data_IF_412620992234
#
_entry.id   IF_412620992234
#
_cell.length_a   1.000
_cell.length_b   1.000
_cell.length_c   1.000
_cell.angle_alpha   90.00
_cell.angle_beta   90.00
_cell.angle_gamma   90.00
#
_symmetry.space_group_name_H-M   'P 1'
#
loop_
_entity.id
_entity.type
_entity.pdbx_description
1 polymer ?
#
# COMPACT_ATOMS: atom_id res chain seq x y z
N UNK A 1 -2.91 -33.33 -12.60
CA UNK A 1 -2.08 -34.03 -11.53
C UNK A 1 -1.78 -33.30 -10.64
N UNK A 2 -2.25 -33.06 -9.34
CA UNK A 2 -3.25 -32.63 -7.99
C UNK A 2 -1.65 -31.49 -7.87
N UNK A 3 -2.59 -30.26 -7.64
CA UNK A 3 -2.12 -28.73 -7.14
C UNK A 3 -1.81 -28.72 -5.66
N UNK A 4 -2.22 -30.23 -4.82
CA UNK A 4 -1.76 -29.91 -3.38
C UNK A 4 -1.02 -30.56 -3.01
N UNK A 5 0.05 -30.28 -3.08
CA UNK A 5 1.48 -31.10 -2.79
C UNK A 5 1.89 -29.67 -2.12
N UNK A 6 2.25 -28.85 -3.21
CA UNK A 6 2.78 -27.45 -3.17
C UNK A 6 1.91 -26.31 -2.90
N UNK A 7 0.58 -26.43 -2.15
CA UNK A 7 -0.56 -25.69 -1.66
C UNK A 7 -0.89 -25.85 -0.16
N UNK A 8 -0.53 -24.86 0.61
CA UNK A 8 -0.99 -24.79 1.86
C UNK A 8 -2.22 -23.66 2.09
N UNK A 9 -2.83 -24.10 3.16
CA UNK A 9 -3.65 -22.98 3.98
C UNK A 9 -3.20 -22.70 5.24
N UNK A 10 -2.92 -21.73 5.83
CA UNK A 10 -2.61 -21.33 6.79
C UNK A 10 -3.39 -22.25 8.18
N UNK A 11 -4.70 -21.77 7.84
CA UNK A 11 -5.59 -22.62 8.73
C UNK A 11 -5.39 -24.56 9.08
N UNK A 12 -5.32 -24.97 8.01
CA UNK A 12 -5.08 -26.25 7.79
C UNK A 12 -3.25 -26.91 8.37
N UNK A 13 -2.59 -25.89 8.08
CA UNK A 13 -1.27 -26.09 9.08
C UNK A 13 -1.08 -25.63 10.19
N UNK A 14 -1.53 -25.00 10.97
CA UNK A 14 -1.35 -24.38 12.25
C UNK A 14 -2.08 -25.45 13.31
N UNK A 15 -2.99 -26.17 12.28
CA UNK A 15 -3.86 -27.61 13.56
C UNK A 15 -3.47 -28.88 13.23
N UNK A 16 -2.10 -28.97 12.16
CA UNK A 16 -2.13 -30.34 11.41
C UNK A 16 -0.24 -30.93 11.83
N UNK A 17 -0.24 -32.11 11.06
CA UNK A 17 1.49 -32.04 10.73
C UNK A 17 1.90 -31.75 10.00
N UNK A 18 1.19 -30.91 8.98
CA UNK A 18 1.24 -30.37 7.76
C UNK A 18 2.37 -29.18 8.14
N UNK A 19 2.69 -28.40 9.37
CA UNK A 19 3.60 -27.59 10.12
C UNK A 19 4.89 -28.16 10.04
N UNK A 20 5.19 -29.38 10.24
CA UNK A 20 6.16 -30.16 9.96
C UNK A 20 7.09 -30.68 8.67
N UNK A 21 6.16 -30.39 7.44
CA UNK A 21 6.67 -30.24 6.40
C UNK A 21 7.43 -28.97 6.21
N UNK A 22 6.57 -28.15 7.00
CA UNK A 22 7.20 -26.68 6.20
C UNK A 22 7.93 -26.53 6.70
N UNK A 23 8.47 -26.57 7.85
CA UNK A 23 9.60 -26.68 9.11
C UNK A 23 10.89 -27.22 8.26
N UNK A 24 10.78 -28.64 7.91
CA UNK A 24 11.58 -29.15 7.61
C UNK A 24 12.39 -28.61 6.07
N UNK A 25 12.08 -27.91 5.28
CA UNK A 25 11.61 -26.89 4.32
C UNK A 25 13.07 -26.14 4.45
N UNK A 26 13.26 -25.67 5.54
CA UNK A 26 13.74 -24.19 6.15
C UNK A 26 13.99 -23.35 4.91
N UNK A 27 12.42 -23.19 4.72
CA UNK A 27 12.60 -22.32 3.55
C UNK A 27 12.85 -21.07 3.80
N UNK A 28 13.11 -20.25 2.66
CA UNK A 28 12.82 -18.85 2.41
C UNK A 28 11.74 -18.20 2.39
N UNK A 29 10.78 -17.40 3.18
CA UNK A 29 9.47 -16.92 2.76
C UNK A 29 9.35 -15.64 2.34
N UNK A 30 8.66 -15.58 1.48
CA UNK A 30 8.36 -14.37 0.21
C UNK A 30 7.10 -13.80 1.06
N UNK A 31 6.65 -13.52 2.46
CA UNK A 31 5.57 -12.56 2.57
C UNK A 31 4.95 -12.00 1.70
N UNK A 32 4.30 -12.53 0.65
CA UNK A 32 3.35 -11.66 -0.10
C UNK A 32 2.62 -10.53 -0.27
N UNK A 33 3.06 -9.52 -0.37
CA UNK A 33 2.42 -8.80 0.39
C UNK A 33 1.36 -7.18 -0.10
N UNK A 34 2.32 -7.49 -1.69
CA UNK A 34 0.97 -6.24 -2.37
C UNK A 34 1.53 -7.29 -4.16
N UNK A 35 1.33 -6.72 -4.97
CA UNK A 35 0.78 -7.28 -5.99
C UNK A 35 1.79 -7.24 -6.73
N UNK A 36 2.54 -7.95 -7.41
CA UNK A 36 3.72 -7.99 -8.11
C UNK A 36 3.55 -8.10 -9.70
N UNK A 37 4.27 -7.90 -10.85
CA UNK A 37 4.37 -8.31 -11.99
C UNK A 37 5.18 -9.68 -12.21
N UNK A 38 4.71 -10.39 -13.33
CA UNK A 38 5.76 -11.68 -13.52
C UNK A 38 7.39 -11.90 -13.84
N UNK A 39 7.20 -10.28 -14.43
CA UNK A 39 8.90 -10.28 -14.16
C UNK A 39 9.29 -9.79 -12.92
N UNK A 40 8.91 -9.08 -12.22
CA UNK A 40 9.54 -9.04 -11.38
C UNK A 40 9.59 -10.65 -9.92
N UNK A 41 8.27 -11.20 -9.99
CA UNK A 41 8.29 -12.78 -9.37
C UNK A 41 9.48 -13.25 -10.08
N UNK A 42 9.24 -13.04 -11.52
CA UNK A 42 10.76 -14.12 -12.59
C UNK A 42 11.83 -13.88 -11.35
N UNK A 43 12.42 -12.25 -11.23
CA UNK A 43 13.91 -11.75 -10.79
C UNK A 43 13.71 -12.42 -9.14
N UNK A 44 12.83 -12.43 -8.47
CA UNK A 44 12.91 -12.98 -7.44
C UNK A 44 13.15 -14.25 -7.23
N UNK A 45 11.97 -15.31 -7.86
CA UNK A 45 12.30 -16.40 -7.91
C UNK A 45 13.93 -16.85 -8.48
N UNK A 46 14.64 -16.13 -9.59
CA UNK A 46 15.99 -16.43 -9.86
C UNK A 46 17.02 -16.41 -8.33
N UNK A 47 16.64 -15.02 -7.75
CA UNK A 47 17.41 -14.80 -6.85
C UNK A 47 17.79 -15.51 -5.87
N UNK A 48 16.32 -16.28 -4.86
CA UNK A 48 16.18 -17.07 -4.42
C UNK A 48 16.37 -18.64 -4.33
N UNK A 49 15.51 -19.00 -5.20
CA UNK A 49 15.18 -20.65 -5.54
C UNK A 49 16.62 -21.13 -5.77
N UNK A 50 17.72 -20.52 -5.56
CA UNK A 50 19.42 -20.85 -5.59
C UNK A 50 19.35 -21.36 -4.23
N UNK A 51 19.08 -20.36 -3.21
CA UNK A 51 19.26 -20.60 -2.09
C UNK A 51 18.78 -21.75 -1.02
N UNK A 52 17.41 -21.91 -1.43
CA UNK A 52 16.83 -22.80 -0.90
C UNK A 52 15.18 -23.22 -1.42
N UNK A 53 14.57 -23.90 -0.63
CA UNK A 53 12.75 -23.92 -0.94
C UNK A 53 12.38 -22.15 -0.61
N UNK A 54 11.49 -22.25 -1.42
CA UNK A 54 10.20 -20.81 -1.50
C UNK A 54 9.35 -21.17 -0.90
N UNK A 55 9.01 -20.72 -0.06
CA UNK A 55 7.58 -20.28 0.89
C UNK A 55 6.84 -19.07 0.18
N UNK A 56 6.09 -19.27 -0.83
CA UNK A 56 5.02 -17.96 -0.95
C UNK A 56 4.30 -17.74 -0.60
N UNK A 57 4.03 -16.52 0.29
CA UNK A 57 2.49 -16.40 0.84
C UNK A 57 1.52 -15.95 -0.48
N UNK A 58 0.33 -16.32 0.41
CA UNK A 58 -1.12 -15.30 -0.56
C UNK A 58 -1.82 -14.98 0.65
N UNK A 59 -2.49 -13.64 0.04
CA UNK A 59 -3.45 -12.93 1.27
C UNK A 59 -4.12 -13.19 0.65
N UNK A 60 -4.99 -13.32 1.88
CA UNK A 60 -6.71 -13.80 1.50
C UNK A 60 -7.92 -12.89 1.05
N UNK A 61 -6.81 -11.48 1.92
CA UNK A 61 -7.55 -10.06 1.34
C UNK A 61 -7.24 -9.82 0.09
N UNK A 62 -8.09 -8.82 -0.83
CA UNK A 62 -7.92 -8.52 -2.26
C UNK A 62 -6.53 -7.30 -2.10
N UNK A 63 -6.65 -6.64 -0.47
CA UNK A 63 -5.64 -5.35 -0.85
C UNK A 63 -5.03 -5.64 0.57
N UNK A 64 -3.88 -4.45 0.89
CA UNK A 64 -3.26 -4.38 2.53
C UNK A 64 -4.83 -4.31 3.36
N UNK A 65 -4.55 -4.85 4.60
CA UNK A 65 -5.34 -4.77 5.72
C UNK A 65 -5.27 -2.68 5.56
N UNK A 66 -6.51 -2.43 6.12
CA UNK A 66 -6.58 -0.87 6.44
C UNK A 66 -6.78 -0.44 5.06
N UNK A 67 -6.36 -0.56 3.53
CA UNK A 67 -6.34 -0.08 2.47
C UNK A 67 -7.54 -0.90 1.71
N UNK A 68 -8.79 -1.18 2.40
CA UNK A 68 -9.82 -2.00 1.47
C UNK A 68 -10.40 -0.88 0.31
N UNK A 69 -10.48 -1.84 -1.28
CA UNK A 69 -10.76 -1.42 -2.32
C UNK A 69 -9.72 0.00 -2.99
N UNK A 70 -8.27 0.05 -2.77
CA UNK A 70 -7.74 0.82 -3.05
C UNK A 70 -6.64 -0.09 -3.95
N UNK A 71 -6.70 0.07 -4.83
CA UNK A 71 -6.51 0.08 -6.71
C UNK A 71 -4.71 -0.10 -5.88
N UNK A 72 -4.13 0.78 -5.88
CA UNK A 72 -2.42 1.13 -5.62
C UNK A 72 -1.95 -0.24 -4.72
N UNK A 73 -2.82 -0.75 -3.14
CA UNK A 73 -2.58 -1.99 -2.30
C UNK A 73 -3.10 -3.07 -2.98
N UNK A 74 -3.44 -3.50 -4.24
CA UNK A 74 -3.59 -4.70 -4.25
C UNK A 74 -2.71 -5.76 -3.94
N UNK A 75 -3.63 -6.87 -3.14
CA UNK A 75 -2.21 -8.27 -3.16
C UNK A 75 -2.01 -9.16 -4.19
N UNK A 76 -1.37 -9.59 -4.57
CA UNK A 76 -0.48 -10.51 -5.25
C UNK A 76 -1.64 -11.75 -5.32
N UNK A 77 -2.45 -11.90 -6.92
CA UNK A 77 -2.96 -12.87 -6.68
C UNK A 77 -2.25 -14.45 -7.78
N UNK A 78 -2.71 -15.30 -6.99
CA UNK A 78 -2.36 -16.36 -7.53
C UNK A 78 -2.24 -16.73 -9.09
N UNK A 79 -3.00 -16.63 -9.56
CA UNK A 79 -2.96 -16.51 -10.89
C UNK A 79 -2.07 -15.58 -11.75
N UNK A 80 -1.25 -14.85 -11.28
CA UNK A 80 -0.56 -14.26 -11.92
C UNK A 80 0.90 -14.79 -11.84
N UNK A 81 1.02 -15.54 -10.89
CA UNK A 81 2.15 -16.78 -10.90
C UNK A 81 2.01 -17.88 -10.93
N UNK A 82 1.25 -18.50 -11.38
CA UNK A 82 0.72 -19.40 -11.63
C UNK A 82 1.65 -20.20 -12.71
N UNK A 83 1.78 -19.95 -13.48
CA UNK A 83 2.79 -20.09 -14.71
C UNK A 83 4.42 -20.79 -14.17
N UNK A 84 4.91 -19.76 -13.44
CA UNK A 84 6.38 -19.55 -13.05
C UNK A 84 6.05 -20.99 -11.72
N UNK A 85 5.41 -20.39 -10.88
CA UNK A 85 4.78 -21.52 -9.64
C UNK A 85 4.90 -23.42 -10.90
N UNK A 86 4.17 -23.42 -11.87
CA UNK A 86 4.42 -24.79 -12.48
C UNK A 86 5.37 -24.97 -13.09
N UNK A 87 6.20 -24.15 -13.55
CA UNK A 87 7.42 -24.63 -14.38
C UNK A 87 8.48 -24.51 -13.19
N UNK A 88 8.75 -23.95 -12.47
CA UNK A 88 9.72 -24.36 -11.42
C UNK A 88 9.27 -25.58 -10.48
N UNK A 89 8.12 -26.22 -9.84
CA UNK A 89 8.31 -27.07 -9.52
C UNK A 89 7.72 -28.38 -10.44
N UNK A 90 7.65 -28.30 -11.49
CA UNK A 90 8.13 -29.46 -12.26
C UNK A 90 9.41 -29.52 -12.75
N UNK A 91 10.68 -28.71 -12.50
CA UNK A 91 11.71 -28.64 -13.22
C UNK A 91 12.53 -29.67 -12.59
N UNK A 92 13.96 -29.75 -12.56
CA UNK A 92 14.90 -31.21 -12.45
C UNK A 92 15.36 -30.53 -11.05
N UNK A 93 15.17 -29.04 -10.85
CA UNK A 93 15.62 -27.95 -9.27
C UNK A 93 15.43 -28.84 -8.17
N UNK A 94 16.22 -29.11 -7.33
CA UNK A 94 16.27 -29.64 -6.25
C UNK A 94 14.97 -28.88 -4.85
N UNK A 95 15.07 -27.31 -5.64
CA UNK A 95 14.33 -26.23 -4.28
C UNK A 95 13.07 -26.11 -5.63
N UNK A 96 11.76 -26.38 -4.67
CA UNK A 96 10.68 -25.90 -5.26
C UNK A 96 10.20 -24.85 -4.70
N UNK A 97 8.92 -24.37 -5.17
CA UNK A 97 7.99 -23.01 -4.24
C UNK A 97 6.74 -23.72 -4.41
N UNK A 98 6.51 -23.56 -2.51
CA UNK A 98 5.58 -23.86 -1.85
C UNK A 98 4.75 -22.39 -1.81
N UNK A 99 3.03 -22.71 -1.81
CA UNK A 99 2.16 -21.31 -1.82
C UNK A 99 1.66 -21.40 -0.47
N UNK A 100 1.52 -20.30 0.62
CA UNK A 100 0.88 -20.80 2.12
C UNK A 100 0.06 -19.94 1.91
N UNK A 101 -1.57 -19.99 1.83
CA UNK A 101 -2.97 -19.08 1.87
C UNK A 101 -2.74 -18.58 3.36
N UNK A 102 -2.57 -17.26 3.68
CA UNK A 102 -3.25 -16.72 5.04
C UNK A 102 -4.14 -15.61 4.82
N UNK A 103 -4.67 -15.17 5.99
CA UNK A 103 -5.12 -13.95 6.46
C UNK A 103 -3.36 -13.11 6.69
N UNK A 104 -3.25 -11.71 6.30
CA UNK A 104 -2.02 -11.08 6.45
C UNK A 104 -1.95 -10.56 8.17
N UNK A 105 -3.12 -10.49 9.27
CA UNK A 105 -2.96 -10.48 10.47
C UNK A 105 -2.31 -11.85 11.02
N UNK A 106 -2.37 -12.90 10.51
CA UNK A 106 -1.56 -14.21 11.22
C UNK A 106 -0.65 -13.72 10.37
N UNK A 107 0.05 -13.01 9.86
CA UNK A 107 1.66 -13.09 9.64
C UNK A 107 2.89 -13.18 10.76
N UNK A 108 2.14 -12.83 11.92
CA UNK A 108 3.05 -12.83 13.59
C UNK A 108 2.81 -14.29 13.75
N UNK A 109 1.82 -14.84 13.37
CA UNK A 109 1.98 -16.61 14.10
C UNK A 109 2.57 -17.28 13.01
N UNK A 110 2.73 -16.90 11.62
CA UNK A 110 3.34 -17.71 10.60
C UNK A 110 4.93 -17.72 11.10
N UNK A 111 4.97 -16.13 11.36
CA UNK A 111 6.72 -16.08 11.51
C UNK A 111 7.52 -16.68 13.22
N UNK A 112 6.28 -16.94 14.11
CA UNK A 112 6.24 -17.60 15.19
C UNK A 112 7.09 -19.02 15.11
N UNK A 113 5.57 -19.55 14.07
CA UNK A 113 5.80 -20.88 14.42
C UNK A 113 6.62 -21.92 13.45
N UNK A 114 7.08 -21.10 12.01
CA UNK A 114 7.42 -21.96 11.24
C UNK A 114 9.05 -21.66 11.63
N UNK A 115 9.73 -22.45 11.29
CA UNK A 115 11.54 -22.38 11.03
C UNK A 115 11.51 -22.34 9.40
N UNK A 116 11.90 -20.20 9.56
CA UNK A 116 12.45 -19.67 8.28
C UNK A 116 13.52 -19.39 8.31
N UNK A 117 14.46 -19.57 6.93
CA UNK A 117 15.81 -19.56 6.92
C UNK A 117 16.27 -17.74 6.78
N UNK A 118 14.96 -17.37 6.21
CA UNK A 118 15.17 -15.88 5.50
C UNK A 118 13.63 -15.45 5.27
N UNK A 119 13.03 -14.38 5.70
CA UNK A 119 11.98 -13.16 5.41
C UNK A 119 12.39 -12.82 3.64
N UNK A 120 11.54 -12.73 3.31
CA UNK A 120 11.36 -11.80 2.15
C UNK A 120 10.08 -10.96 2.02
N UNK A 121 10.13 -9.78 2.31
CA UNK A 121 9.61 -8.65 2.85
C UNK A 121 9.52 -7.75 1.58
N UNK A 122 8.14 -7.05 0.84
CA UNK A 122 7.90 -6.50 -0.21
C UNK A 122 7.47 -5.04 0.32
N UNK A 123 8.13 -4.21 -0.15
CA UNK A 123 7.52 -2.60 0.38
C UNK A 123 6.26 -2.13 -0.41
N UNK A 124 5.88 -1.36 0.47
CA UNK A 124 4.16 -0.96 0.23
C UNK A 124 2.87 -1.98 0.23
N UNK A 125 3.27 -2.63 1.40
CA UNK A 125 2.35 -3.95 1.93
C UNK A 125 1.89 -4.30 2.81
N UNK A 126 1.91 -3.17 3.64
CA UNK A 126 1.54 -3.18 4.66
C UNK A 126 0.55 -1.84 5.22
N UNK A 127 -0.24 -1.93 5.90
CA UNK A 127 -0.61 -0.40 6.59
C UNK A 127 0.76 0.22 7.85
N UNK A 128 1.48 1.23 7.54
CA UNK A 128 2.48 1.84 8.24
C UNK A 128 3.95 0.95 8.09
N UNK A 129 4.83 1.77 8.33
CA UNK A 129 6.09 1.17 8.19
C UNK A 129 6.07 -0.38 8.89
N UNK A 130 6.65 -1.06 8.63
CA UNK A 130 6.18 -2.91 9.28
C UNK A 130 7.21 -2.49 10.33
N UNK A 131 8.43 -1.86 10.46
CA UNK A 131 9.25 -2.07 12.17
C UNK A 131 8.24 -1.85 13.18
N UNK A 132 7.16 -0.94 12.85
CA UNK A 132 5.98 -0.49 13.67
C UNK A 132 5.35 -1.71 14.25
N UNK A 133 5.19 -2.48 13.33
CA UNK A 133 4.29 -3.85 13.63
C UNK A 133 4.71 -5.27 14.15
N UNK A 134 3.67 -5.74 14.51
CA UNK A 134 3.80 -7.25 15.53
C UNK A 134 4.60 -7.98 14.80
N UNK A 135 4.54 -8.43 13.67
CA UNK A 135 5.41 -9.00 13.12
C UNK A 135 7.15 -9.25 12.98
N UNK A 136 7.13 -7.74 13.00
CA UNK A 136 8.36 -7.14 13.00
C UNK A 136 9.43 -8.07 14.29
N UNK A 137 8.70 -7.70 15.51
CA UNK A 137 9.03 -8.03 16.65
C UNK A 137 9.25 -9.23 16.80
N UNK A 138 8.31 -10.22 15.80
CA UNK A 138 8.70 -11.71 16.31
C UNK A 138 9.79 -12.32 15.29
N UNK A 139 10.15 -11.50 13.86
CA UNK A 139 11.40 -11.75 13.22
C UNK A 139 12.76 -11.41 13.95
N UNK A 140 12.76 -10.47 14.89
CA UNK A 140 13.66 -9.61 15.57
C UNK A 140 13.94 -10.75 17.05
N UNK A 141 12.84 -10.65 17.54
CA UNK A 141 13.12 -12.01 18.97
C UNK A 141 13.21 -13.36 18.27
N UNK A 142 12.94 -13.43 16.98
CA UNK A 142 13.44 -14.91 16.57
C UNK A 142 14.70 -15.22 16.12
N UNK A 143 15.22 -14.05 15.90
CA UNK A 143 16.43 -13.82 14.89
C UNK A 143 16.39 -14.30 13.63
N UNK A 144 15.17 -14.43 12.90
CA UNK A 144 14.92 -14.60 11.19
C UNK A 144 15.43 -13.32 10.92
N UNK A 145 16.56 -13.79 9.82
CA UNK A 145 16.83 -12.46 8.72
C UNK A 145 16.33 -12.15 8.11
N UNK A 146 15.65 -11.18 7.55
CA UNK A 146 14.98 -10.86 6.86
C UNK A 146 15.52 -9.23 5.95
N UNK A 147 14.40 -9.17 4.29
CA UNK A 147 15.41 -8.00 3.15
C UNK A 147 13.84 -7.90 2.77
N UNK A 148 13.96 -6.25 3.19
CA UNK A 148 12.72 -5.45 1.99
C UNK A 148 13.29 -5.59 0.24
N UNK A 149 12.52 -5.78 -0.20
CA UNK A 149 12.75 -5.63 -1.81
C UNK A 149 11.34 -4.26 -2.13
N UNK A 150 11.91 -4.27 -3.17
CA UNK A 150 11.30 -3.27 -4.50
C UNK A 150 9.96 -4.57 -4.87
N UNK A 151 8.68 -4.07 -5.43
CA UNK A 151 7.64 -4.58 -5.67
C UNK A 151 8.17 -4.50 -7.73
N UNK A 152 8.82 -3.57 -7.51
CA UNK A 152 8.83 -3.57 -9.28
C UNK A 152 10.01 -4.02 -9.86
N UNK A 153 10.37 -4.35 -10.75
CA UNK A 153 11.65 -5.22 -11.63
C UNK A 153 12.73 -3.08 -11.67
N UNK A 154 12.31 -2.34 -12.17
CA UNK A 154 12.80 -1.10 -12.13
C UNK A 154 12.52 0.08 -11.86
N UNK A 155 12.97 1.08 -11.88
CA UNK A 155 12.19 2.74 -11.93
C UNK A 155 10.69 3.24 -13.00
N UNK A 156 11.41 2.42 -14.33
CA UNK A 156 10.34 2.63 -15.39
C UNK A 156 8.65 1.72 -14.78
N UNK A 157 9.08 0.28 -15.00
CA UNK A 157 7.89 -0.41 -14.37
C UNK A 157 7.23 0.37 -13.27
N UNK A 158 7.71 0.93 -12.25
CA UNK A 158 6.81 1.98 -10.73
C UNK A 158 7.03 2.79 -11.17
N UNK A 159 6.83 3.80 -12.71
CA UNK A 159 6.09 4.68 -12.87
C UNK A 159 5.42 4.53 -13.61
N UNK A 160 5.23 3.22 -14.73
CA UNK A 160 4.07 2.79 -15.17
C UNK A 160 3.14 2.45 -14.48
N UNK A 161 3.66 1.84 -13.74
CA UNK A 161 2.35 1.15 -12.60
C UNK A 161 1.48 2.47 -11.85
N UNK A 162 2.51 3.49 -11.72
CA UNK A 162 1.65 4.79 -10.94
C UNK A 162 0.34 5.51 -11.76
N UNK A 163 1.18 5.59 -13.32
CA UNK A 163 0.01 5.88 -14.61
C UNK A 163 -1.36 4.81 -14.66
N UNK A 164 -1.10 3.74 -14.54
CA UNK A 164 -1.52 2.87 -14.70
C UNK A 164 -2.89 2.77 -13.70
N UNK A 165 -2.55 3.08 -12.51
CA UNK A 165 -3.56 2.62 -11.40
C UNK A 165 -4.29 3.82 -11.09
N UNK A 166 -3.73 4.96 -11.27
CA UNK A 166 -4.20 6.32 -10.86
C UNK A 166 -5.09 6.55 -12.33
N UNK A 167 -5.18 6.17 -13.59
CA UNK A 167 -6.00 5.57 -14.82
C UNK A 167 -7.06 5.30 -14.14
N UNK A 168 -6.71 3.79 -13.81
CA UNK A 168 -8.23 3.02 -13.13
C UNK A 168 -8.99 3.70 -11.92
N UNK A 169 -8.00 3.78 -10.77
CA UNK A 169 -9.25 4.64 -9.80
C UNK A 169 -10.25 6.07 -9.64
N UNK A 170 -9.39 6.79 -11.36
CA UNK A 170 -10.07 7.76 -11.62
C UNK A 170 -11.11 7.55 -12.77
N UNK A 171 -11.10 6.54 -13.19
CA UNK A 171 -12.26 6.10 -14.06
C UNK A 171 -13.12 5.38 -13.35
N UNK A 172 -12.90 4.56 -12.49
CA UNK A 172 -13.88 3.53 -11.16
C UNK A 172 -14.37 4.78 -10.13
N UNK A 173 -13.81 5.38 -9.38
CA UNK A 173 -14.07 6.18 -7.88
C UNK A 173 -14.54 7.37 -7.67
N UNK A 174 -13.90 7.72 -9.08
CA UNK A 174 -14.25 9.30 -9.04
C UNK A 174 -14.69 10.13 -10.33
N UNK A 175 -15.74 9.51 -11.09
CA UNK A 175 -16.38 10.10 -11.78
C UNK A 175 -17.01 11.12 -11.84
N UNK A 176 -17.94 11.16 -10.40
CA UNK A 176 -18.25 12.31 -10.13
C UNK A 176 -17.61 13.81 -9.34
N UNK A 177 -16.13 13.66 -9.58
CA UNK A 177 -15.13 14.92 -9.58
C UNK A 177 -15.09 15.46 -11.16
N UNK A 178 -15.49 14.69 -11.80
CA UNK A 178 -15.36 15.49 -13.63
C UNK A 178 -15.96 15.98 -14.06
N UNK A 179 -17.67 15.50 -13.68
CA UNK A 179 -18.56 16.67 -13.44
C UNK A 179 -18.55 17.73 -13.10
N UNK A 180 -18.29 18.60 -13.48
CA UNK A 180 -18.76 19.85 -12.41
C UNK A 180 -19.89 19.78 -11.44
N UNK A 181 -20.31 19.25 -10.94
CA UNK A 181 -21.21 19.33 -9.23
C UNK A 181 -22.32 20.95 -9.67
N UNK A 182 -22.54 20.80 -10.12
CA UNK A 182 -23.47 22.20 -10.40
C UNK A 182 -24.47 22.39 -9.15
N UNK A 183 -24.70 20.76 -8.68
CA UNK A 183 -25.21 20.47 -7.68
C UNK A 183 -24.51 21.23 -5.71
N UNK A 184 -25.80 21.81 -5.25
CA UNK A 184 -25.15 22.13 -4.05
C UNK A 184 -25.10 20.93 -3.00
N UNK A 185 -23.80 20.75 -2.55
CA UNK A 185 -23.39 19.85 -1.53
C UNK A 185 -22.86 19.95 0.08
N UNK A 186 -23.50 19.48 1.35
CA UNK A 186 -23.72 19.61 2.49
C UNK A 186 -22.07 19.56 3.00
N UNK A 187 -22.02 20.05 4.07
CA UNK A 187 -20.40 19.93 4.65
C UNK A 187 -20.56 18.50 4.99
N UNK A 188 -21.30 17.71 5.52
CA UNK A 188 -20.86 16.45 5.68
C UNK A 188 -20.52 15.06 4.20
N UNK A 189 -21.00 15.71 3.29
CA UNK A 189 -20.97 15.44 1.78
C UNK A 189 -19.32 16.15 1.59
N UNK A 190 -19.26 16.91 1.70
CA UNK A 190 -17.59 17.65 1.22
C UNK A 190 -16.23 16.52 1.90
N UNK A 191 -16.63 16.36 3.39
CA UNK A 191 -15.85 15.99 4.09
C UNK A 191 -16.00 14.11 3.88
N UNK A 192 -16.76 13.33 3.50
CA UNK A 192 -16.76 12.06 2.98
C UNK A 192 -16.02 12.13 1.40
N UNK A 193 -16.21 13.83 0.61
CA UNK A 193 -15.45 13.13 -0.37
C UNK A 193 -14.10 14.07 -0.03
N UNK A 194 -13.56 14.57 0.70
CA UNK A 194 -11.85 14.18 1.21
C UNK A 194 -11.52 13.22 1.38
N UNK A 195 -12.44 12.54 2.54
CA UNK A 195 -11.89 10.96 2.77
C UNK A 195 -11.83 10.05 1.49
N UNK A 196 -12.88 10.04 0.51
CA UNK A 196 -12.84 9.59 -0.16
C UNK A 196 -11.56 9.56 -1.56
N UNK A 197 -11.08 11.52 -1.73
CA UNK A 197 -9.51 11.56 -2.28
C UNK A 197 -8.64 11.48 -1.46
N UNK A 198 -8.69 10.84 -0.23
CA UNK A 198 -7.40 10.43 0.54
C UNK A 198 -7.09 9.42 0.05
N UNK A 199 -7.87 8.27 -0.79
CA UNK A 199 -7.46 6.81 -0.94
C UNK A 199 -7.02 6.76 -2.42
N UNK A 200 -6.94 8.41 -3.26
CA UNK A 200 -5.89 8.77 -4.23
C UNK A 200 -4.13 8.53 -3.28
N UNK A 201 -4.22 8.74 -2.77
CA UNK A 201 -2.60 8.49 -2.15
C UNK A 201 -1.99 6.86 -1.96
N UNK A 202 -0.48 6.63 -2.34
CA UNK A 202 0.05 5.97 -2.75
C UNK A 202 0.81 5.69 -0.98
N UNK A 203 0.98 6.84 -0.01
CA UNK A 203 1.42 6.68 1.09
C UNK A 203 0.60 5.70 2.08
N UNK A 204 1.82 4.65 2.70
CA UNK A 204 1.10 3.30 3.32
C UNK A 204 1.23 4.21 4.60
N UNK A 205 1.35 5.31 4.86
CA UNK A 205 1.60 5.78 6.53
C UNK A 205 0.40 6.65 6.95
N UNK A 206 0.18 7.29 6.16
CA UNK A 206 -1.17 8.46 6.20
C UNK A 206 -1.50 9.00 4.73
N UNK A 207 -2.91 8.55 4.65
CA UNK A 207 -3.68 9.07 3.92
C UNK A 207 -4.76 10.29 4.01
N UNK A 208 -4.35 11.39 3.15
CA UNK A 208 -4.87 13.04 3.47
C UNK A 208 -5.52 12.83 2.16
N UNK A 209 -6.64 13.91 2.41
CA UNK A 209 -7.33 13.98 1.17
C UNK A 209 -7.85 15.39 1.55
N UNK A 210 -8.03 16.40 0.67
CA UNK A 210 -8.65 17.14 0.87
C UNK A 210 -9.18 18.38 -0.13
N UNK A 211 -10.44 18.68 -0.04
CA UNK A 211 -11.58 19.18 -0.95
C UNK A 211 -11.61 20.74 -0.24
N UNK A 212 -11.65 21.69 -1.55
CA UNK A 212 -11.74 23.11 -1.29
C UNK A 212 -13.43 23.45 -1.90
N UNK A 213 -14.13 23.74 -1.23
CA UNK A 213 -15.47 24.50 -2.00
C UNK A 213 -15.54 26.35 -0.88
N UNK A 214 -16.63 26.82 -1.67
CA UNK A 214 -16.79 27.75 -1.30
C UNK A 214 -18.60 27.65 -0.48
N UNK A 215 -19.12 28.16 0.41
CA UNK A 215 -20.12 28.51 1.07
C UNK A 215 -21.52 29.21 0.01
N UNK A 216 -22.76 28.57 0.12
CA UNK A 216 -23.42 29.08 -1.09
C UNK A 216 -24.52 30.30 -0.08
N UNK A 217 -24.47 31.64 -0.97
CA UNK A 217 -24.27 33.02 0.18
C UNK A 217 -25.93 32.63 0.65
N UNK A 218 -26.54 32.18 -0.70
CA UNK A 218 -28.19 32.18 0.11
C UNK A 218 -28.70 30.48 0.41
N UNK A 219 -27.86 30.14 0.86
CA UNK A 219 -27.59 28.84 2.07
C UNK A 219 -26.66 28.04 2.45
N UNK A 220 -26.29 28.55 3.26
CA UNK A 220 -25.24 28.36 4.46
C UNK A 220 -24.47 26.67 4.48
N UNK A 221 -25.48 25.88 4.67
CA UNK A 221 -25.50 24.39 4.66
C UNK A 221 -25.06 23.87 3.32
N UNK A 222 -24.96 24.60 2.05
CA UNK A 222 -24.48 24.29 1.32
C UNK A 222 -23.50 24.70 0.34
N UNK A 223 -22.42 23.92 -0.09
CA UNK A 223 -21.01 24.24 -0.45
C UNK A 223 -21.29 24.24 -2.00
N UNK A 224 -20.19 24.56 -2.90
CA UNK A 224 -20.13 25.09 -3.93
C UNK A 224 -18.50 23.75 -4.10
N UNK A 225 -18.64 23.09 -4.84
CA UNK A 225 -16.78 22.28 -4.67
C UNK A 225 -16.28 23.08 -5.76
N UNK A 226 -14.95 23.54 -5.54
CA UNK A 226 -13.96 23.52 -6.38
C UNK A 226 -12.79 23.37 -6.96
N UNK A 227 -12.11 22.19 -5.60
CA UNK A 227 -11.07 21.62 -6.02
C UNK A 227 -10.49 19.96 -4.86
N UNK A 228 -9.95 19.67 -5.08
CA UNK A 228 -9.70 18.66 -4.33
C UNK A 228 -8.07 18.40 -4.59
N UNK A 229 -7.49 17.67 -3.48
CA UNK A 229 -5.65 17.18 -3.55
C UNK A 229 -5.30 16.09 -2.82
N UNK A 230 -4.53 15.37 -2.95
CA UNK A 230 -4.31 14.60 -1.42
C UNK A 230 -2.67 14.44 -1.17
N UNK A 231 -2.35 13.91 -0.21
CA UNK A 231 -0.73 13.86 -0.02
C UNK A 231 -0.48 12.99 -1.12
N UNK A 232 0.93 13.24 -2.04
CA UNK A 232 1.85 12.64 -2.68
C UNK A 232 3.18 12.63 -2.36
N UNK A 233 3.37 11.24 -2.41
CA UNK A 233 4.85 10.61 -2.63
C UNK A 233 5.70 11.11 -3.19
N UNK A 234 6.68 11.74 -3.19
CA UNK A 234 7.75 11.87 -3.88
C UNK A 234 9.15 11.38 -4.01
N UNK A 235 9.58 11.74 -5.66
CA UNK A 235 9.49 12.62 -6.73
C UNK A 235 8.28 11.71 -7.47
N UNK A 236 7.66 10.16 -6.77
CA UNK A 236 6.60 10.53 -8.36
C UNK A 236 5.60 9.18 -7.04
N UNK A 237 4.91 8.72 -7.18
CA UNK A 237 3.65 8.41 -6.20
C UNK A 237 4.26 6.44 -5.71
N UNK A 238 4.86 5.43 -6.63
CA UNK A 238 5.35 4.54 -6.23
C UNK A 238 6.92 4.43 -5.65
N UNK A 239 7.71 5.49 -5.15
CA UNK A 239 8.44 5.75 -5.14
C UNK A 239 9.49 5.37 -3.86
N UNK A 240 8.70 5.52 -2.49
CA UNK A 240 8.47 4.82 -1.35
C UNK A 240 8.08 3.10 -1.10
N UNK A 241 7.86 2.55 -2.36
CA UNK A 241 7.14 1.43 -2.85
C UNK A 241 8.38 0.80 -3.94
N UNK A 242 8.91 1.54 -4.26
CA UNK A 242 10.29 0.85 -5.27
C UNK A 242 11.68 0.95 -4.81
N UNK A 243 11.93 1.92 -3.56
CA UNK A 243 13.45 2.31 -3.12
C UNK A 243 12.95 1.86 -1.53
N UNK A 244 11.73 2.01 -1.02
CA UNK A 244 11.45 1.69 0.59
C UNK A 244 11.17 3.15 0.97
N UNK A 245 10.13 3.65 1.71
CA UNK A 245 10.02 4.66 2.74
C UNK A 245 11.22 4.94 3.81
N UNK A 246 10.81 6.41 3.84
CA UNK A 246 11.99 6.91 4.60
C UNK A 246 11.88 5.84 5.65
N UNK A 247 10.79 5.62 6.67
CA UNK A 247 11.12 5.77 7.87
C UNK A 247 11.21 4.09 8.48
N UNK A 248 10.93 3.40 7.33
CA UNK A 248 11.44 1.84 7.19
C UNK A 248 13.28 2.00 7.18
N UNK A 249 13.65 2.87 6.24
CA UNK A 249 15.10 2.77 6.20
C UNK A 249 15.90 3.31 7.61
N UNK A 250 14.98 4.20 8.05
CA UNK A 250 15.80 4.82 9.15
C UNK A 250 15.15 4.72 10.87
N UNK A 251 14.39 3.66 10.69
CA UNK A 251 13.36 2.85 11.67
C UNK A 251 13.21 4.17 12.69
N UNK A 252 12.66 5.40 12.03
CA UNK A 252 11.87 6.49 12.73
C UNK A 252 10.54 5.46 13.25
N UNK A 253 10.33 6.36 14.73
CA UNK A 253 8.80 6.40 14.70
C UNK A 253 7.74 7.13 14.18
N UNK A 254 6.47 6.28 14.00
CA UNK A 254 5.66 7.60 13.25
C UNK A 254 5.29 9.34 13.29
N UNK A 255 6.27 9.28 14.43
CA UNK A 255 5.59 10.98 14.94
C UNK A 255 6.57 11.92 14.72
N UNK A 256 7.95 11.11 14.09
CA UNK A 256 9.22 11.85 13.75
C UNK A 256 9.38 12.41 12.53
N UNK A 257 9.05 13.96 12.55
CA UNK A 257 8.76 14.81 11.50
C UNK A 257 10.18 14.81 10.36
N UNK A 258 11.35 14.35 10.41
CA UNK A 258 12.26 14.53 9.52
C UNK A 258 12.40 12.88 8.41
N UNK A 259 11.59 11.88 8.45
CA UNK A 259 11.10 11.30 7.60
C UNK A 259 9.80 11.35 7.03
N UNK A 260 9.51 12.00 6.65
CA UNK A 260 8.18 11.95 5.48
C UNK A 260 8.74 11.94 3.58
N UNK A 261 8.12 11.11 3.31
CA UNK A 261 8.14 10.66 1.78
C UNK A 261 7.00 11.52 1.05
N UNK A 262 6.26 12.28 1.90
CA UNK A 262 5.28 13.14 1.18
C UNK A 262 4.94 14.46 1.37
N UNK A 263 4.74 15.37 0.50
CA UNK A 263 4.03 16.81 0.56
C UNK A 263 2.68 16.62 1.07
N UNK A 264 2.29 17.03 1.40
CA UNK A 264 0.74 17.21 2.75
C UNK A 264 -0.54 17.67 1.50
N UNK A 265 -1.46 17.02 1.58
CA UNK A 265 -2.98 17.16 0.77
C UNK A 265 -2.99 18.80 0.68
N UNK A 266 -2.64 19.49 2.16
CA UNK A 266 -2.97 21.23 1.51
C UNK A 266 -2.27 21.87 0.92
N UNK A 267 -0.84 21.55 1.09
CA UNK A 267 0.30 21.88 0.16
C UNK A 267 -0.32 21.98 -1.23
N UNK A 268 -0.80 20.61 -1.85
CA UNK A 268 -1.01 19.91 -3.45
C UNK A 268 -2.04 20.78 -3.46
N UNK A 269 -3.24 20.98 -2.57
CA UNK A 269 -4.13 21.60 -3.00
C UNK A 269 -4.03 23.61 -3.43
N UNK A 270 -3.09 24.07 -2.83
CA UNK A 270 -2.50 25.59 -2.64
C UNK A 270 -1.77 25.32 -3.91
N UNK A 271 -0.74 24.40 -4.54
CA UNK A 271 -0.40 24.84 -5.41
C UNK A 271 -0.95 24.11 -6.37
N UNK A 272 -2.25 23.42 -6.26
CA UNK A 272 -3.45 22.96 -7.91
C UNK A 272 -4.16 24.06 -8.04
N UNK A 273 -4.84 25.00 -6.66
CA UNK A 273 -5.04 26.74 -6.69
C UNK A 273 -4.34 27.29 -7.28
N UNK A 274 -3.35 27.57 -7.53
CA UNK A 274 -2.50 28.32 -7.91
C UNK A 274 -2.25 28.28 -9.49
N UNK A 275 -2.30 26.96 -9.78
CA UNK A 275 -2.35 26.74 -11.03
C UNK A 275 -3.50 26.91 -11.79
N UNK A 276 -4.53 26.34 -11.59
CA UNK A 276 -5.81 26.95 -12.11
C UNK A 276 -6.41 28.15 -11.79
N UNK A 277 -5.70 28.69 -11.07
CA UNK A 277 -5.60 30.31 -10.95
C UNK A 277 -7.09 30.24 -10.00
N UNK A 278 -7.37 29.44 -9.30
CA UNK A 278 -8.52 29.51 -8.30
C UNK A 278 -8.61 30.52 -7.37
N UNK A 279 -9.07 31.06 -7.29
CA UNK A 279 -9.39 32.41 -5.95
C UNK A 279 -9.86 31.54 -4.88
N UNK A 280 -8.96 31.76 -3.59
CA UNK A 280 -9.04 31.52 -2.28
C UNK A 280 -9.44 31.62 -1.48
N UNK A 281 -9.99 32.99 -1.48
CA UNK A 281 -10.85 34.25 -0.58
C UNK A 281 -12.33 33.63 -0.50
N UNK A 282 -12.77 33.80 0.59
CA UNK A 282 -13.95 33.68 1.37
C UNK A 282 -14.33 31.46 0.58
N UNK A 283 -13.14 30.73 0.67
CA UNK A 283 -13.01 29.43 0.52
C UNK A 283 -12.79 28.73 2.06
N UNK A 284 -13.72 26.95 2.01
CA UNK A 284 -13.99 26.26 3.05
C UNK A 284 -12.92 24.99 2.82
N UNK A 285 -12.21 24.75 3.29
CA UNK A 285 -11.19 23.41 3.17
C UNK A 285 -11.75 22.29 4.26
N UNK A 286 -12.29 21.42 3.40
CA UNK A 286 -12.32 20.17 3.91
C UNK A 286 -11.02 18.73 4.07
N UNK A 287 -10.88 18.51 5.25
CA UNK A 287 -9.81 17.95 5.40
C UNK A 287 -10.32 16.66 6.23
N UNK A 288 -9.61 15.08 5.92
CA UNK A 288 -9.96 13.84 6.76
C UNK A 288 -9.02 13.94 7.65
N UNK A 289 -8.40 14.66 7.74
CA UNK A 289 -6.88 14.44 9.11
C UNK A 289 -7.15 16.23 9.40
N UNK A 290 -6.90 16.42 10.81
CA UNK A 290 -6.38 17.35 11.34
C UNK A 290 -4.77 18.09 10.75
N UNK A 291 -4.72 19.19 10.21
CA UNK A 291 -3.42 20.07 9.47
C UNK A 291 -2.43 20.04 10.96
N UNK A 292 -1.43 19.56 10.13
CA UNK A 292 -0.05 19.10 11.42
C UNK A 292 -0.10 20.96 11.68
N UNK A 293 1.03 21.53 13.02
CA UNK A 293 1.15 22.57 13.19
C UNK A 293 1.17 23.34 11.98
N UNK A 294 2.68 22.53 11.38
CA UNK A 294 3.31 23.39 10.20
C UNK A 294 2.27 24.09 8.80
N UNK A 295 1.10 23.32 8.84
CA UNK A 295 0.11 23.82 8.09
C UNK A 295 -0.92 24.24 8.65
N UNK A 296 -1.41 24.95 9.67
CA UNK A 296 -2.02 25.81 10.31
C UNK A 296 -2.10 26.86 9.89
N UNK A 297 -1.02 27.78 9.96
CA UNK A 297 -0.42 29.29 9.46
C UNK A 297 -1.32 29.59 7.95
N UNK A 298 -1.47 28.39 7.02
CA UNK A 298 -1.89 28.26 5.55
C UNK A 298 -3.68 28.25 5.96
N UNK A 299 -3.86 27.53 6.84
CA UNK A 299 -5.01 27.45 6.56
C UNK A 299 -5.95 28.42 7.59
N UNK A 300 -5.50 29.13 8.32
CA UNK A 300 -6.14 30.56 9.08
C UNK A 300 -6.15 31.68 8.45
N UNK A 301 -5.17 31.60 7.96
CA UNK A 301 -5.03 33.26 7.06
C UNK A 301 -5.63 33.65 6.05
N UNK A 302 -6.67 32.93 5.49
CA UNK A 302 -7.80 33.55 4.85
C UNK A 302 -9.23 34.01 4.96
N UNK A 303 -8.81 34.44 6.35
CA UNK A 303 -10.28 34.87 6.80
C UNK A 303 -10.42 36.89 7.16
N UNK A 304 -9.47 37.53 5.85
CA UNK A 304 -9.63 39.17 5.68
C UNK A 304 -9.30 38.86 4.09
#
# INVERSE_FOLDING_TARGET
>A
MSTTEYDFDWEDVVFSDKRKTLNNLQAIFIAAPRELSTARFTQLVKEYLQQGNIILGIAREPHVLGFEGQQQFRMLERKTVAAILSKVNTSKSPYKIYTLTYSQRDTKYIFDKLKLHHVVLVNGSWKYAFHTQEPYYVLTRRSIPYTMVSPFVDEREARAYEVKTFDDITEMEFAWLREPAVDLVSQESMLRAASGVAKLSFDSSFQTGVVLAKQYPDNPEQYQFLLYAFNRVVPYQTYAMHYGNSREKFFSPPNDLNHYDTVHAEVELIIKAQKNKTDLKGTTLFINLLPCPDMQPYAVRNRY
#
